data_IF_551644032592
#
_entry.id   IF_551644032592
#
_cell.length_a   1.000
_cell.length_b   1.000
_cell.length_c   1.000
_cell.angle_alpha   90.00
_cell.angle_beta   90.00
_cell.angle_gamma   90.00
#
_symmetry.space_group_name_H-M   'P 1'
#
loop_
_entity.id
_entity.type
_entity.pdbx_description
1 polymer ?
#
# COMPACT_ATOMS: atom_id res chain seq x y z
N UNK A 1 -24.71 -2.03 -21.88
CA UNK A 1 -23.87 -0.73 -21.68
C UNK A 1 -24.27 0.08 -20.47
N UNK A 2 -23.86 -0.14 -19.53
CA UNK A 2 -24.03 0.83 -18.14
C UNK A 2 -22.72 1.64 -18.11
N UNK A 3 -23.38 2.79 -18.58
CA UNK A 3 -22.21 4.37 -18.26
C UNK A 3 -22.01 4.49 -17.12
N UNK A 4 -20.72 4.51 -16.34
CA UNK A 4 -20.31 4.68 -14.89
C UNK A 4 -20.95 5.91 -14.99
N UNK A 5 -21.82 6.46 -13.74
CA UNK A 5 -21.77 7.76 -13.38
C UNK A 5 -20.86 8.58 -13.14
N UNK A 6 -20.80 9.84 -14.28
CA UNK A 6 -19.01 10.42 -13.60
C UNK A 6 -18.92 11.01 -12.76
N UNK A 7 -17.89 10.66 -11.59
CA UNK A 7 -17.53 11.16 -10.40
C UNK A 7 -17.70 13.18 -10.44
N UNK A 8 -18.58 13.65 -9.36
CA UNK A 8 -18.32 14.91 -9.01
C UNK A 8 -16.91 15.54 -9.92
N UNK A 9 -17.16 16.48 -10.58
CA UNK A 9 -15.51 17.09 -10.49
C UNK A 9 -14.66 17.59 -9.29
N UNK A 10 -13.75 16.66 -9.38
CA UNK A 10 -12.87 16.68 -8.15
C UNK A 10 -11.97 17.83 -8.22
N UNK A 11 -11.84 18.55 -6.81
CA UNK A 11 -11.12 20.16 -6.67
C UNK A 11 -10.43 20.56 -7.92
N UNK A 12 -10.74 21.48 -8.84
CA UNK A 12 -9.95 21.89 -9.89
C UNK A 12 -8.28 22.00 -9.88
N UNK A 13 -7.48 21.28 -10.54
CA UNK A 13 -6.16 20.82 -10.49
C UNK A 13 -5.24 21.96 -10.22
N UNK A 14 -4.59 22.09 -8.56
CA UNK A 14 -3.95 22.88 -7.99
C UNK A 14 -2.37 22.33 -8.69
N UNK A 15 -2.39 23.07 -9.68
CA UNK A 15 -1.12 23.30 -10.55
C UNK A 15 -0.86 25.44 -10.32
N UNK A 16 0.16 25.25 -9.26
CA UNK A 16 0.72 26.68 -8.65
C UNK A 16 0.64 26.61 -7.18
N UNK A 17 -0.01 26.11 -6.48
CA UNK A 17 0.26 26.41 -4.92
C UNK A 17 1.30 25.78 -4.21
N UNK A 18 1.81 26.11 -3.32
CA UNK A 18 2.95 26.01 -2.43
C UNK A 18 2.40 25.12 -1.44
N UNK A 19 3.11 24.13 -0.81
CA UNK A 19 2.63 23.17 -0.15
C UNK A 19 2.22 23.06 1.09
N UNK A 20 2.56 24.46 1.61
CA UNK A 20 1.87 25.31 3.04
C UNK A 20 0.67 25.70 2.61
N UNK A 21 0.52 26.86 1.40
CA UNK A 21 -1.25 27.21 1.05
C UNK A 21 -1.96 25.55 0.44
N UNK A 22 -1.11 24.98 0.00
CA UNK A 22 -2.43 23.45 0.02
C UNK A 22 -2.72 22.74 1.23
N UNK A 23 -1.40 22.79 2.07
CA UNK A 23 -1.94 22.64 3.47
C UNK A 23 -3.07 23.04 4.35
N UNK A 24 -3.25 24.28 3.99
CA UNK A 24 -3.84 25.89 5.11
C UNK A 24 -4.97 25.15 4.14
N UNK A 25 -5.43 25.62 2.86
CA UNK A 25 -6.36 24.65 2.47
C UNK A 25 -6.98 23.61 2.16
N UNK A 26 -6.26 22.50 2.40
CA UNK A 26 -6.44 21.31 3.32
C UNK A 26 -7.29 21.37 4.52
N UNK A 27 -6.57 22.36 5.13
CA UNK A 27 -7.29 22.59 6.54
C UNK A 27 -8.67 23.07 6.21
N UNK A 28 -8.47 23.90 5.41
CA UNK A 28 -9.60 24.80 5.63
C UNK A 28 -11.04 23.95 4.84
N UNK A 29 -10.06 23.53 3.78
CA UNK A 29 -11.65 22.44 2.81
C UNK A 29 -11.93 21.17 3.25
N UNK A 30 -11.01 20.66 4.51
CA UNK A 30 -11.18 19.40 5.00
C UNK A 30 -12.10 18.43 4.60
N UNK A 31 -11.99 17.12 4.41
CA UNK A 31 -12.96 16.74 3.32
C UNK A 31 -14.22 16.97 3.85
N UNK A 32 -15.46 17.31 3.11
CA UNK A 32 -16.59 17.35 4.05
C UNK A 32 -17.50 16.26 5.33
N UNK A 33 -16.73 15.09 5.01
CA UNK A 33 -16.62 14.08 6.35
C UNK A 33 -15.99 14.01 6.92
N UNK A 34 -14.98 14.65 6.94
CA UNK A 34 -14.22 14.83 8.25
C UNK A 34 -14.40 16.04 8.81
N UNK A 35 -15.20 16.87 8.58
CA UNK A 35 -15.59 18.12 9.24
C UNK A 35 -17.02 17.25 10.13
N UNK A 36 -16.28 17.72 11.12
CA UNK A 36 -17.22 16.84 12.50
C UNK A 36 -17.27 15.56 12.82
N UNK A 37 -16.03 14.81 12.64
CA UNK A 37 -15.48 13.52 12.47
C UNK A 37 -15.15 13.45 13.85
N UNK A 38 -14.69 14.12 14.31
CA UNK A 38 -13.94 14.26 15.88
C UNK A 38 -15.11 14.99 16.98
N UNK A 39 -16.03 15.84 16.21
CA UNK A 39 -17.27 16.46 16.97
C UNK A 39 -18.76 15.74 17.91
N UNK A 40 -17.93 14.60 18.22
CA UNK A 40 -18.38 13.82 18.84
C UNK A 40 -19.68 12.43 18.36
N UNK A 41 -20.66 12.01 18.91
CA UNK A 41 -22.07 11.06 18.19
C UNK A 41 -22.84 11.55 17.13
N UNK A 42 -22.86 11.43 15.94
CA UNK A 42 -23.70 12.10 15.14
C UNK A 42 -25.00 11.69 14.87
N UNK A 43 -26.31 12.34 14.39
CA UNK A 43 -27.28 11.62 14.25
C UNK A 43 -27.27 9.76 13.48
N UNK A 44 -27.92 8.91 14.03
CA UNK A 44 -28.07 7.65 13.98
C UNK A 44 -27.81 7.04 12.12
N UNK A 45 -28.97 7.92 11.24
CA UNK A 45 -29.06 7.76 10.07
C UNK A 45 -28.06 8.38 8.95
N UNK A 46 -26.76 9.35 9.85
CA UNK A 46 -25.71 9.65 8.97
C UNK A 46 -24.70 8.59 9.15
N UNK A 47 -24.18 7.85 10.43
CA UNK A 47 -23.38 6.80 10.57
C UNK A 47 -24.17 5.66 9.67
N UNK A 48 -25.32 5.21 9.88
CA UNK A 48 -25.52 4.33 9.32
C UNK A 48 -25.59 4.44 7.55
N UNK A 49 -25.77 5.62 6.92
CA UNK A 49 -25.26 6.15 5.84
C UNK A 49 -24.22 5.97 5.34
N UNK A 50 -23.18 6.65 6.27
CA UNK A 50 -21.62 5.80 6.08
C UNK A 50 -20.88 4.69 6.20
N UNK A 51 -21.50 3.88 6.99
CA UNK A 51 -21.25 2.46 6.97
C UNK A 51 -21.40 1.87 6.09
N UNK A 52 -22.64 2.03 5.22
CA UNK A 52 -23.34 1.86 3.73
C UNK A 52 -22.12 2.23 2.82
N UNK A 53 -21.70 3.42 2.86
CA UNK A 53 -20.56 4.00 1.67
C UNK A 53 -19.53 3.35 2.31
N UNK A 54 -19.31 2.86 3.53
CA UNK A 54 -17.74 1.82 3.76
C UNK A 54 -17.96 0.64 3.11
N UNK A 55 -19.18 0.09 3.41
CA UNK A 55 -18.84 -1.36 2.71
C UNK A 55 -19.44 -1.54 1.49
N UNK A 56 -19.54 -0.48 0.65
CA UNK A 56 -19.39 -0.13 -0.85
C UNK A 56 -18.35 -0.45 -0.83
N UNK A 57 -17.28 0.70 -0.25
CA UNK A 57 -16.14 0.79 -0.94
C UNK A 57 -14.91 -0.92 -0.77
N UNK A 58 -15.39 -1.46 0.30
CA UNK A 58 -14.89 -2.63 0.66
C UNK A 58 -15.02 -3.59 -0.44
N UNK A 59 -16.67 -3.72 -0.62
CA UNK A 59 -16.83 -4.78 -1.59
C UNK A 59 -16.08 -4.49 -3.24
N UNK A 60 -16.71 -2.98 -3.87
CA UNK A 60 -15.66 -2.73 -4.40
C UNK A 60 -14.00 -2.91 -4.63
N UNK A 61 -13.44 -2.52 -4.03
CA UNK A 61 -11.84 -3.44 -3.66
C UNK A 61 -11.84 -4.58 -4.10
N UNK A 62 -12.81 -4.94 -2.61
CA UNK A 62 -12.35 -6.94 -3.11
C UNK A 62 -12.75 -7.83 -4.67
N UNK A 63 -13.79 -6.75 -4.95
CA UNK A 63 -14.36 -7.23 -6.78
C UNK A 63 -13.03 -6.77 -7.58
N UNK A 64 -12.50 -5.78 -7.67
CA UNK A 64 -11.33 -5.09 -8.20
C UNK A 64 -10.46 -5.84 -8.15
N UNK A 65 -9.88 -6.19 -7.38
CA UNK A 65 -9.01 -7.25 -6.81
C UNK A 65 -8.83 -8.21 -7.13
N UNK A 66 -9.87 -8.91 -6.87
CA UNK A 66 -10.33 -10.07 -6.77
C UNK A 66 -9.47 -11.34 -7.81
N UNK A 67 -9.09 -10.79 -9.01
CA UNK A 67 -8.09 -11.72 -10.03
C UNK A 67 -6.57 -11.10 -10.48
N UNK A 68 -6.32 -10.45 -9.61
CA UNK A 68 -4.78 -9.95 -9.86
C UNK A 68 -3.82 -10.55 -9.44
N UNK A 69 -4.00 -11.93 -8.60
CA UNK A 69 -3.19 -12.84 -8.35
C UNK A 69 -2.23 -12.62 -7.26
N UNK A 70 -1.34 -13.47 -6.99
CA UNK A 70 -0.41 -12.88 -5.90
C UNK A 70 0.44 -11.61 -5.84
N UNK A 71 0.54 -11.17 -4.83
CA UNK A 71 0.86 -9.56 -5.02
C UNK A 71 2.41 -9.30 -3.72
N UNK A 72 2.78 -8.38 -4.59
CA UNK A 72 4.15 -7.81 -3.27
C UNK A 72 4.01 -6.55 -3.34
N UNK A 73 3.55 -5.89 -2.08
CA UNK A 73 3.21 -4.81 -1.89
C UNK A 73 4.44 -3.92 -2.07
N UNK A 74 4.60 -2.89 -2.58
CA UNK A 74 6.18 -1.94 -2.20
C UNK A 74 6.26 -0.49 -1.73
N UNK A 75 6.33 0.06 -0.50
CA UNK A 75 6.02 0.87 0.17
C UNK A 75 7.60 2.28 -0.03
N UNK A 76 7.04 3.04 0.24
CA UNK A 76 8.19 4.05 0.16
C UNK A 76 7.74 5.88 0.10
N UNK A 77 8.90 6.49 -0.25
CA UNK A 77 8.68 8.23 -0.29
C UNK A 77 8.15 8.23 -1.46
N UNK A 78 6.50 9.21 -1.68
CA UNK A 78 6.27 9.87 -2.76
C UNK A 78 7.44 10.94 -3.30
N UNK A 79 8.23 10.55 -2.72
CA UNK A 79 9.42 12.32 -2.89
C UNK A 79 10.17 12.06 -3.28
N UNK A 80 10.80 11.02 -3.60
CA UNK A 80 12.04 10.61 -4.52
C UNK A 80 12.55 10.47 -5.73
N UNK A 81 13.03 11.63 -6.34
CA UNK A 81 13.25 11.33 -8.11
C UNK A 81 13.64 10.07 -8.93
N UNK A 82 14.00 9.87 -10.14
CA UNK A 82 14.36 8.97 -10.68
C UNK A 82 16.37 9.21 -10.23
N UNK A 83 16.57 10.57 -9.90
CA UNK A 83 18.10 10.72 -9.64
C UNK A 83 18.49 9.82 -8.30
N UNK A 84 17.70 10.07 -7.18
CA UNK A 84 17.27 9.09 -6.02
C UNK A 84 17.96 7.65 -6.30
N UNK A 85 18.65 6.81 -5.16
CA UNK A 85 19.32 5.74 -5.46
C UNK A 85 18.45 4.46 -4.76
N UNK A 86 17.09 5.75 -4.05
CA UNK A 86 16.60 4.44 -3.68
C UNK A 86 15.35 3.94 -4.74
N UNK A 87 15.32 4.88 -5.86
CA UNK A 87 14.22 4.85 -7.09
C UNK A 87 14.82 3.69 -7.58
N UNK A 88 16.23 3.51 -7.81
CA UNK A 88 16.43 3.04 -8.72
C UNK A 88 16.38 1.19 -7.78
N UNK A 89 16.58 1.56 -6.79
CA UNK A 89 16.46 0.27 -6.08
C UNK A 89 15.02 -0.77 -6.17
N UNK A 90 14.18 0.23 -5.39
CA UNK A 90 12.44 0.33 -5.89
C UNK A 90 12.10 -0.42 -7.32
N UNK A 91 12.72 0.24 -8.48
CA UNK A 91 12.51 -0.10 -9.79
C UNK A 91 13.64 -1.67 -9.88
N UNK A 92 14.38 -2.11 -9.29
CA UNK A 92 14.98 -2.94 -9.16
C UNK A 92 14.14 -4.10 -8.47
N UNK A 93 13.87 -4.12 -7.77
CA UNK A 93 12.72 -4.40 -6.49
C UNK A 93 11.33 -4.83 -7.59
N UNK A 94 10.79 -4.16 -8.54
CA UNK A 94 10.61 -3.88 -8.89
C UNK A 94 10.43 -5.37 -10.29
N UNK A 95 11.38 -4.77 -11.31
CA UNK A 95 12.18 -6.19 -12.34
C UNK A 95 12.09 -7.56 -10.95
N UNK A 96 12.56 -7.40 -9.75
CA UNK A 96 12.44 -9.47 -9.71
C UNK A 96 10.90 -9.28 -9.07
N UNK A 97 10.23 -8.58 -8.42
CA UNK A 97 8.89 -9.14 -8.23
C UNK A 97 7.91 -10.22 -9.49
N UNK A 98 7.92 -8.98 -10.61
CA UNK A 98 7.68 -9.88 -12.06
C UNK A 98 8.97 -10.86 -12.62
N UNK A 99 10.11 -11.12 -12.27
CA UNK A 99 10.52 -12.13 -12.89
C UNK A 99 10.12 -13.44 -11.56
N UNK A 100 9.62 -13.19 -10.54
CA UNK A 100 8.83 -14.44 -9.83
C UNK A 100 7.39 -14.62 -9.96
N UNK A 101 6.94 -13.81 -11.00
CA UNK A 101 5.72 -14.24 -11.27
C UNK A 101 4.60 -13.78 -10.71
N UNK A 102 4.96 -12.67 -9.63
CA UNK A 102 3.87 -12.18 -9.21
C UNK A 102 3.61 -10.40 -9.34
N UNK A 103 2.75 -10.15 -8.62
CA UNK A 103 2.06 -8.70 -9.11
C UNK A 103 2.82 -7.36 -8.38
N UNK A 104 3.02 -6.72 -9.04
CA UNK A 104 3.86 -5.43 -8.32
C UNK A 104 2.66 -4.34 -7.42
N UNK A 105 2.34 -4.18 -6.62
CA UNK A 105 1.08 -3.56 -5.78
C UNK A 105 2.01 -2.62 -5.12
N UNK A 106 0.96 -1.07 -5.19
CA UNK A 106 1.70 -0.39 -4.41
C UNK A 106 0.65 1.00 -4.28
N UNK A 107 0.94 2.03 -3.90
CA UNK A 107 0.00 3.30 -3.50
C UNK A 107 -0.05 4.14 -4.84
N UNK A 108 0.29 3.53 -5.98
CA UNK A 108 -0.19 3.83 -6.92
C UNK A 108 0.19 5.64 -7.35
N UNK A 109 0.83 5.95 -6.35
CA UNK A 109 1.52 7.63 -6.21
C UNK A 109 2.82 7.53 -7.29
N UNK A 110 3.79 8.94 -7.19
CA UNK A 110 4.71 9.44 -7.66
C UNK A 110 6.07 8.67 -6.62
N UNK A 111 7.24 9.11 -7.59
CA UNK A 111 8.81 8.41 -6.09
C UNK A 111 8.71 7.34 -6.28
N UNK A 112 9.07 6.05 -4.79
CA UNK A 112 9.18 4.82 -4.78
C UNK A 112 8.16 4.08 -5.11
N UNK A 113 6.93 3.88 -5.22
CA UNK A 113 5.65 3.75 -5.68
C UNK A 113 5.49 3.74 -7.41
N UNK A 114 6.29 4.61 -8.14
CA UNK A 114 5.92 4.70 -9.41
C UNK A 114 7.26 3.98 -9.89
N UNK A 115 8.52 3.82 -9.15
CA UNK A 115 9.54 3.23 -9.74
C UNK A 115 9.33 1.41 -9.49
N UNK A 116 8.54 1.26 -8.65
CA UNK A 116 8.56 -0.32 -8.30
C UNK A 116 7.80 -0.86 -9.17
N UNK A 117 6.56 0.25 -9.77
CA UNK A 117 5.34 0.17 -10.84
C UNK A 117 6.35 0.00 -12.18
N UNK A 118 6.84 1.15 -12.17
CA UNK A 118 8.36 1.09 -13.53
C UNK A 118 8.81 -0.30 -13.50
N UNK A 119 9.47 -0.72 -12.82
CA UNK A 119 10.27 -1.84 -12.91
C UNK A 119 9.74 -3.47 -13.35
N UNK A 120 8.46 -3.24 -12.09
CA UNK A 120 7.71 -4.28 -12.53
C UNK A 120 7.17 -4.35 -14.44
N UNK A 121 6.57 -3.18 -14.91
CA UNK A 121 6.02 -3.27 -16.47
C UNK A 121 7.36 -3.45 -17.45
N UNK A 122 8.57 -2.66 -17.28
CA UNK A 122 9.88 -3.13 -17.70
C UNK A 122 10.21 -4.33 -17.85
N UNK A 123 10.07 -5.50 -16.78
CA UNK A 123 10.30 -6.56 -16.93
C UNK A 123 8.71 -7.87 -17.47
N UNK A 124 8.02 -7.03 -17.59
CA UNK A 124 6.52 -7.55 -18.64
C UNK A 124 5.96 -7.99 -17.28
N UNK A 125 5.88 -7.84 -16.43
CA UNK A 125 4.95 -8.30 -14.93
C UNK A 125 3.67 -7.34 -14.91
N UNK A 126 2.81 -7.82 -14.23
CA UNK A 126 1.68 -7.00 -13.82
C UNK A 126 1.92 -5.88 -12.85
N UNK A 127 1.29 -4.79 -12.79
CA UNK A 127 1.65 -3.67 -12.07
C UNK A 127 -0.24 -2.96 -11.31
N UNK A 128 0.18 -2.90 -10.18
CA UNK A 128 -1.47 -2.23 -9.46
C UNK A 128 -1.38 -0.63 -8.80
N UNK A 129 -2.23 -0.44 -8.36
CA UNK A 129 -2.09 0.88 -7.14
C UNK A 129 -3.24 1.27 -6.69
N UNK A 130 -2.99 1.04 -5.45
CA UNK A 130 -4.14 0.89 -4.35
C UNK A 130 -3.90 2.70 -3.65
N UNK A 131 -4.20 3.85 -4.41
CA UNK A 131 -4.42 5.04 -4.85
C UNK A 131 -5.77 5.49 -3.01
N UNK A 132 -5.50 6.76 -2.65
CA UNK A 132 -6.23 7.09 -1.68
C UNK A 132 -6.86 8.53 -2.13
N UNK A 133 -7.81 8.79 -2.01
CA UNK A 133 -8.32 10.62 -2.18
C UNK A 133 -7.83 11.59 -1.30
N UNK A 134 -6.41 12.47 -1.99
CA UNK A 134 -6.31 13.25 -0.96
C UNK A 134 -6.37 14.87 -2.17
N UNK A 135 -6.27 16.17 -0.80
CA UNK A 135 -5.99 17.19 -1.42
C UNK A 135 -5.23 17.44 -2.93
N UNK A 136 -3.74 16.79 -3.05
CA UNK A 136 -2.85 16.62 -3.61
C UNK A 136 -2.23 15.10 -3.73
N UNK A 137 -1.38 14.84 -4.85
CA UNK A 137 -0.79 14.18 -5.18
C UNK A 137 -2.03 12.70 -5.37
N UNK A 138 -2.69 13.33 -6.56
CA UNK A 138 -3.70 12.52 -6.93
C UNK A 138 -3.28 11.67 -8.51
N UNK A 139 -2.68 11.95 -9.09
CA UNK A 139 -2.18 11.53 -10.18
C UNK A 139 -2.17 9.86 -10.17
N UNK A 140 -2.24 8.96 -10.36
CA UNK A 140 -1.65 7.54 -11.09
C UNK A 140 -0.59 7.87 -11.74
N UNK A 141 0.48 6.83 -11.52
CA UNK A 141 2.09 7.13 -11.83
C UNK A 141 1.70 6.65 -13.49
N UNK A 142 1.95 6.22 -14.35
CA UNK A 142 2.05 6.06 -15.85
C UNK A 142 2.26 4.63 -16.32
N UNK A 143 2.96 3.89 -15.05
CA UNK A 143 2.96 1.90 -14.73
C UNK A 143 1.98 1.37 -14.31
N UNK A 144 0.99 1.82 -14.31
CA UNK A 144 -0.18 0.82 -13.71
C UNK A 144 -1.05 0.00 -14.48
N UNK A 145 -1.13 -1.02 -14.87
CA UNK A 145 -2.10 -1.67 -15.41
C UNK A 145 -3.62 -1.74 -15.05
N UNK A 146 -3.42 -1.63 -13.75
CA UNK A 146 -5.10 -1.36 -12.95
C UNK A 146 -4.60 -0.41 -11.30
N UNK A 147 -5.72 0.36 -11.69
CA UNK A 147 -5.96 1.42 -10.00
C UNK A 147 -6.85 1.04 -9.53
N UNK A 148 -7.32 1.80 -8.22
CA UNK A 148 -8.41 1.57 -7.29
C UNK A 148 -8.06 2.78 -6.78
N UNK A 149 -8.98 3.73 -6.86
CA UNK A 149 -8.74 5.21 -5.67
C UNK A 149 -10.34 4.72 -4.63
N UNK A 150 -9.00 4.65 -3.71
CA UNK A 150 -9.91 4.47 -2.25
C UNK A 150 -10.11 6.37 -2.14
N UNK A 151 -11.35 6.42 -0.73
CA UNK A 151 -11.10 7.35 -0.14
C UNK A 151 -11.20 6.67 1.92
N UNK A 152 -11.06 6.01 2.13
CA UNK A 152 -11.14 5.61 3.67
C UNK A 152 -9.82 4.70 3.23
N UNK A 153 -9.01 5.36 4.27
CA UNK A 153 -7.15 4.52 4.59
C UNK A 153 -7.70 3.27 5.29
N UNK A 154 -8.76 3.05 5.93
CA UNK A 154 -8.48 1.63 6.51
C UNK A 154 -9.10 0.21 5.59
N UNK A 155 -10.06 1.41 4.41
CA UNK A 155 -10.49 0.28 3.10
C UNK A 155 -9.16 -0.21 2.67
N UNK A 156 -8.40 0.80 2.29
CA UNK A 156 -7.17 0.61 1.65
C UNK A 156 -6.11 -0.05 1.62
N UNK A 157 -5.66 -0.05 3.48
CA UNK A 157 -5.15 -0.81 4.22
C UNK A 157 -5.67 -2.29 3.97
N UNK A 158 -6.60 -2.49 4.27
CA UNK A 158 -7.45 -4.20 4.21
C UNK A 158 -6.99 -4.63 2.66
N UNK A 159 -7.06 -3.69 1.99
CA UNK A 159 -6.61 -4.10 0.54
C UNK A 159 -5.30 -4.47 0.26
N UNK A 160 -4.89 -3.47 0.47
CA UNK A 160 -2.73 -3.43 0.70
C UNK A 160 -2.25 -5.05 1.34
N UNK A 161 -3.39 -5.51 2.67
CA UNK A 161 -3.17 -6.56 3.38
C UNK A 161 -3.05 -7.51 2.95
N UNK A 162 -4.61 -7.76 2.15
CA UNK A 162 -5.07 -8.61 2.14
C UNK A 162 -4.51 -9.70 0.12
N UNK A 163 -4.22 -9.15 -0.56
CA UNK A 163 -3.46 -9.36 -1.37
C UNK A 163 -2.30 -9.76 -2.06
N UNK A 164 -1.79 -8.80 -0.45
CA UNK A 164 -0.06 -9.32 -0.33
C UNK A 164 0.06 -10.59 0.16
N UNK A 165 1.64 -11.27 -0.17
CA UNK A 165 2.08 -12.15 0.49
C UNK A 165 3.26 -11.79 1.16
N UNK A 166 4.12 -10.78 0.61
CA UNK A 166 5.03 -10.08 1.48
C UNK A 166 5.24 -8.30 1.30
N UNK A 167 5.76 -7.55 2.09
CA UNK A 167 5.86 -6.27 1.85
C UNK A 167 7.29 -5.81 1.84
N UNK A 168 7.51 -4.91 0.51
CA UNK A 168 9.24 -4.59 0.91
C UNK A 168 8.99 -3.06 0.82
N UNK A 169 9.68 -2.17 1.94
CA UNK A 169 9.36 -0.94 2.66
C UNK A 169 10.68 -0.28 2.38
N UNK A 170 10.71 0.47 1.58
CA UNK A 170 11.99 1.20 0.82
C UNK A 170 11.85 2.79 1.99
N UNK A 171 12.74 3.16 1.70
CA UNK A 171 12.96 4.78 2.70
C UNK A 171 11.34 5.73 2.36
N UNK A 172 11.03 6.29 3.39
CA UNK A 172 9.40 6.60 3.42
C UNK A 172 9.34 7.53 4.10
N UNK A 173 8.29 8.57 4.13
CA UNK A 173 8.14 8.87 5.41
C UNK A 173 6.87 8.55 6.03
N UNK A 174 5.90 9.30 7.14
CA UNK A 174 4.76 9.02 8.06
C UNK A 174 3.67 7.64 6.90
N UNK A 175 3.26 8.13 5.76
CA UNK A 175 2.72 7.08 5.12
C UNK A 175 3.34 5.70 5.34
N UNK A 176 4.53 5.38 4.77
CA UNK A 176 5.68 4.62 5.04
C UNK A 176 5.55 3.59 6.24
N UNK A 177 6.01 4.50 6.80
CA UNK A 177 5.75 4.01 8.70
C UNK A 177 4.24 3.64 9.17
N UNK A 178 3.20 4.25 9.21
CA UNK A 178 2.09 3.63 9.21
C UNK A 178 1.90 2.42 8.67
N UNK A 179 2.29 2.44 7.27
CA UNK A 179 1.57 0.81 6.82
C UNK A 179 3.18 -0.35 7.68
N UNK A 180 4.13 0.48 7.68
CA UNK A 180 5.38 -0.47 8.49
C UNK A 180 4.79 -1.47 9.64
N UNK A 181 3.92 -0.15 10.27
CA UNK A 181 3.88 -0.80 12.13
C UNK A 181 2.31 -1.43 11.79
N UNK A 182 1.54 -0.90 11.00
CA UNK A 182 0.61 -1.61 10.74
C UNK A 182 1.10 -3.25 10.56
N UNK A 183 1.68 -3.35 9.63
CA UNK A 183 1.93 -4.73 9.17
C UNK A 183 2.75 -5.97 10.57
N UNK A 184 3.76 -4.88 11.06
CA UNK A 184 4.35 -5.60 12.14
C UNK A 184 3.22 -6.07 13.28
N UNK A 185 2.64 -5.44 13.54
CA UNK A 185 1.63 -5.40 14.58
C UNK A 185 0.72 -6.70 14.14
N UNK A 186 0.37 -6.88 12.78
CA UNK A 186 -0.40 -7.75 12.17
C UNK A 186 0.09 -9.00 12.31
N UNK A 187 1.43 -8.86 12.31
CA UNK A 187 2.30 -10.30 11.95
C UNK A 187 3.07 -10.53 13.56
N UNK A 188 2.85 -9.94 14.72
CA UNK A 188 3.26 -10.33 15.99
C UNK A 188 2.05 -10.47 16.83
N UNK A 189 0.79 -10.06 16.07
CA UNK A 189 -0.24 -10.71 16.73
C UNK A 189 -1.31 -11.73 16.03
N UNK A 190 -0.35 -12.43 15.38
CA UNK A 190 -0.88 -13.62 14.56
C UNK A 190 -2.00 -13.31 13.19
N UNK A 191 -2.66 -11.92 13.51
CA UNK A 191 -3.56 -11.53 12.48
C UNK A 191 -3.16 -11.92 10.84
N UNK A 192 -1.98 -11.87 10.52
CA UNK A 192 -1.46 -12.49 9.43
C UNK A 192 -0.15 -13.11 9.79
N UNK A 193 0.44 -14.71 9.08
CA UNK A 193 0.91 -15.38 9.35
C UNK A 193 1.86 -15.45 8.09
N UNK A 194 2.94 -15.49 8.19
CA UNK A 194 4.04 -15.97 7.19
C UNK A 194 4.23 -15.10 6.44
N UNK A 195 4.27 -13.46 6.90
CA UNK A 195 4.42 -12.52 5.77
C UNK A 195 6.01 -11.82 6.17
N UNK A 196 6.45 -11.80 5.11
CA UNK A 196 7.70 -11.10 5.11
C UNK A 196 7.53 -9.84 4.82
N UNK A 197 8.49 -9.13 6.12
CA UNK A 197 8.55 -7.59 5.91
C UNK A 197 9.97 -7.44 5.71
N UNK A 198 10.27 -7.15 4.40
CA UNK A 198 11.38 -6.37 4.25
C UNK A 198 11.91 -5.19 4.04
N UNK A 199 12.47 -4.55 4.56
CA UNK A 199 13.37 -3.13 4.93
C UNK A 199 14.95 -3.02 3.94
N UNK A 200 13.98 -2.58 2.95
CA UNK A 200 15.59 -2.23 2.27
C UNK A 200 16.02 -0.76 2.51
N UNK A 201 17.64 -0.60 2.17
CA UNK A 201 17.86 0.35 2.39
C UNK A 201 18.68 0.75 3.92
N UNK A 202 19.57 0.24 4.36
CA UNK A 202 20.26 -0.58 5.56
C UNK A 202 20.31 0.58 6.89
N UNK A 203 20.85 1.56 5.58
CA UNK A 203 21.50 3.20 6.65
C UNK A 203 20.28 3.75 6.87
N UNK A 204 19.25 4.02 6.09
CA UNK A 204 18.23 4.29 6.72
C UNK A 204 17.39 4.15 7.72
N UNK A 205 17.01 2.99 8.05
CA UNK A 205 16.42 2.09 8.81
C UNK A 205 16.90 1.39 9.84
N UNK A 206 18.45 1.78 10.00
CA UNK A 206 19.17 1.25 11.45
C UNK A 206 19.03 2.25 12.23
N UNK A 207 18.82 2.86 12.59
CA UNK A 207 18.11 4.19 13.68
C UNK A 207 16.81 4.09 14.20
N UNK A 208 16.51 3.42 13.43
CA UNK A 208 14.75 2.77 13.75
C UNK A 208 14.99 1.72 14.25
N UNK A 209 15.63 0.49 13.70
CA UNK A 209 16.10 -0.73 14.43
C UNK A 209 16.84 -0.43 15.87
N UNK A 210 17.94 0.71 15.59
CA UNK A 210 18.58 0.85 16.81
C UNK A 210 17.46 1.33 17.87
N UNK A 211 16.47 2.13 17.44
CA UNK A 211 15.49 3.16 18.55
C UNK A 211 14.99 1.78 18.77
N UNK A 212 14.34 1.23 18.69
CA UNK A 212 13.45 -0.50 18.11
C UNK A 212 14.09 -1.33 19.72
N UNK A 213 15.78 -1.51 19.42
CA UNK A 213 16.23 -2.59 20.19
C UNK A 213 16.17 -1.68 21.85
N UNK A 214 16.48 -0.87 22.11
CA UNK A 214 17.49 0.23 22.59
C UNK A 214 15.80 0.83 23.57
N UNK A 215 15.36 1.34 23.09
CA UNK A 215 14.08 1.98 23.86
C UNK A 215 12.95 0.66 23.93
N UNK A 216 12.74 -0.01 23.05
CA UNK A 216 11.10 -0.69 23.06
C UNK A 216 11.88 -2.07 23.80
N UNK A 217 12.26 -2.72 23.19
CA UNK A 217 12.67 -3.67 23.66
C UNK A 217 13.31 -3.69 24.98
N UNK A 218 14.03 -2.74 25.39
CA UNK A 218 14.40 -2.60 26.16
C UNK A 218 14.05 -2.23 27.67
N UNK A 219 12.33 -1.43 27.41
CA UNK A 219 11.36 -0.99 28.58
C UNK A 219 10.11 -2.50 28.45
N UNK A 220 10.81 -3.35 27.47
CA UNK A 220 9.55 -4.29 27.43
C UNK A 220 8.37 -4.24 26.95
N UNK A 221 8.22 -2.83 26.03
CA UNK A 221 7.07 -3.03 25.09
C UNK A 221 6.60 -3.67 24.31
N UNK A 222 7.79 -4.43 23.66
CA UNK A 222 8.23 -5.61 22.68
C UNK A 222 8.94 -6.43 22.72
N UNK A 223 8.89 -7.53 22.63
CA UNK A 223 9.49 -8.69 22.77
C UNK A 223 11.07 -8.60 21.75
N UNK A 224 12.17 -8.84 22.82
CA UNK A 224 13.71 -8.60 21.85
C UNK A 224 13.30 -9.33 19.94
N UNK A 225 13.00 -10.46 20.56
CA UNK A 225 12.75 -11.65 19.20
C UNK A 225 11.30 -10.72 18.01
N UNK A 226 10.46 -9.62 18.60
CA UNK A 226 9.76 -8.85 17.44
C UNK A 226 10.44 -7.97 16.38
N UNK A 227 11.50 -7.74 16.29
CA UNK A 227 12.61 -7.30 15.40
C UNK A 227 13.02 -7.96 14.60
N UNK A 228 13.02 -9.80 14.78
CA UNK A 228 13.63 -10.73 13.86
C UNK A 228 12.20 -11.06 12.78
N UNK A 229 10.89 -10.04 12.91
CA UNK A 229 10.21 -10.02 12.28
C UNK A 229 9.84 -9.24 10.83
N UNK A 230 11.45 -8.48 10.97
CA UNK A 230 11.74 -7.23 10.07
C UNK A 230 13.31 -8.26 9.12
N UNK A 231 12.89 -8.42 7.66
CA UNK A 231 14.71 -8.55 7.22
C UNK A 231 15.08 -7.17 7.05
N UNK A 232 16.37 -6.84 6.85
CA UNK A 232 16.75 -5.46 7.02
C UNK A 232 17.58 -5.70 5.76
N UNK A 233 18.20 -5.06 4.55
CA UNK A 233 18.83 -5.61 3.76
C UNK A 233 19.34 -4.13 2.75
N UNK A 234 20.40 -4.26 2.37
CA UNK A 234 20.56 -3.56 0.65
C UNK A 234 20.27 -4.25 -0.47
N UNK A 235 20.71 -5.90 -0.75
CA UNK A 235 20.98 -6.66 -1.05
C UNK A 235 19.16 -7.32 -2.09
N UNK A 236 19.17 -7.13 -3.08
CA UNK A 236 17.90 -7.35 -3.82
C UNK A 236 17.40 -8.75 -4.28
N UNK A 237 18.49 -9.55 -4.46
CA UNK A 237 18.97 -11.07 -3.94
C UNK A 237 18.71 -11.37 -2.42
N UNK A 238 18.70 -11.10 -1.42
CA UNK A 238 18.32 -11.38 -0.05
C UNK A 238 16.71 -10.96 -0.32
N UNK A 239 16.26 -9.67 -0.32
CA UNK A 239 14.84 -9.24 -0.27
C UNK A 239 14.06 -10.15 -1.14
N UNK A 240 14.26 -10.99 -2.44
CA UNK A 240 14.06 -11.60 -3.25
C UNK A 240 13.67 -13.20 -2.61
N UNK A 241 14.86 -13.78 -2.46
CA UNK A 241 15.21 -14.91 -1.17
C UNK A 241 14.07 -14.74 -0.13
N UNK A 242 13.99 -13.52 0.39
CA UNK A 242 12.70 -13.90 1.81
C UNK A 242 11.77 -13.88 1.46
N UNK A 243 11.27 -13.23 0.06
CA UNK A 243 9.93 -12.97 -0.36
C UNK A 243 9.44 -14.30 -1.09
N UNK A 244 10.38 -14.82 -1.45
CA UNK A 244 10.22 -16.54 -2.13
C UNK A 244 10.10 -17.99 -0.94
N UNK A 245 10.74 -17.43 0.33
CA UNK A 245 10.56 -18.19 0.96
C UNK A 245 8.94 -18.19 2.13
N UNK A 246 8.74 -16.78 1.83
CA UNK A 246 7.35 -16.25 2.46
C UNK A 246 6.00 -17.27 1.62
N UNK A 247 6.05 -17.02 0.51
CA UNK A 247 5.35 -17.67 -0.82
C UNK A 247 5.49 -19.36 -0.80
N UNK A 248 6.40 -19.89 -0.22
CA UNK A 248 7.04 -21.41 -0.27
C UNK A 248 5.15 -21.99 0.84
N UNK A 249 5.33 -21.00 1.80
CA UNK A 249 4.44 -21.70 3.00
C UNK A 249 2.90 -21.19 1.95
N UNK A 250 2.97 -20.15 1.90
CA UNK A 250 1.39 -20.21 1.06
C UNK A 250 1.32 -20.81 -0.34
N UNK A 251 1.61 -21.88 -0.77
CA UNK A 251 1.81 -22.60 -1.88
C UNK A 251 0.65 -23.34 -2.17
N UNK A 252 -0.29 -23.55 -1.21
CA UNK A 252 -1.31 -24.14 -1.84
C UNK A 252 -2.65 -23.22 -1.74
N UNK A 253 -2.91 -22.04 -1.20
CA UNK A 253 -3.54 -21.15 -0.95
C UNK A 253 -3.60 -20.25 -2.80
N UNK A 254 -1.83 -20.50 -2.96
CA UNK A 254 -1.60 -19.66 -4.40
C UNK A 254 -2.25 -20.53 -5.22
N UNK A 255 -1.83 -22.14 -5.44
CA UNK A 255 -2.68 -23.04 -6.46
C UNK A 255 -4.37 -22.56 -6.53
N UNK A 256 -4.95 -21.43 -5.96
CA UNK A 256 -6.42 -21.58 -5.64
C UNK A 256 -6.78 -20.43 -6.55
N UNK A 257 -6.90 -20.95 -7.72
CA UNK A 257 -7.30 -20.07 -8.70
C UNK A 257 -9.05 -19.86 -8.34
N UNK A 258 -9.27 -18.70 -8.21
CA UNK A 258 -10.87 -18.61 -8.26
C UNK A 258 -11.35 -18.40 -9.60
N UNK A 259 -12.24 -19.16 -9.77
CA UNK A 259 -13.15 -19.31 -10.61
C UNK A 259 -14.60 -18.74 -11.30
N UNK A 260 -14.37 -17.84 -12.02
CA UNK A 260 -15.02 -16.92 -12.83
C UNK A 260 -16.62 -16.90 -12.68
N UNK A 261 -17.83 -16.29 -12.25
CA UNK A 261 -19.14 -16.64 -12.23
C UNK A 261 -19.71 -15.71 -13.16
N UNK A 262 -20.12 -16.20 -14.29
CA UNK A 262 -21.10 -15.70 -14.90
C UNK A 262 -22.37 -14.55 -14.00
N UNK A 263 -22.49 -15.53 -12.86
CA UNK A 263 -23.86 -14.45 -12.13
C UNK A 263 -23.60 -13.34 -11.82
N UNK A 264 -22.12 -13.35 -11.27
CA UNK A 264 -21.85 -11.87 -10.89
C UNK A 264 -21.35 -11.09 -11.56
N UNK A 265 -21.24 -11.18 -12.94
CA UNK A 265 -20.72 -10.01 -13.87
C UNK A 265 -19.07 -10.56 -13.98
N UNK A 266 -18.07 -11.15 -13.32
CA UNK A 266 -17.11 -11.06 -13.60
C UNK A 266 -16.45 -11.29 -14.71
N UNK A 267 -15.53 -10.56 -15.03
CA UNK A 267 -15.11 -10.27 -16.39
C UNK A 267 -13.24 -10.36 -15.59
N UNK A 268 -12.52 -11.93 -16.82
CA UNK A 268 -10.76 -11.46 -15.96
C UNK A 268 -10.20 -10.03 -16.67
#
# INVERSE_FOLDING_TARGET
MATDPTPPPGPAPTAGLTREQAWQLAQRLGHPEVQGFLAGPRARRLELLRSIRVLRELVRGFRRLHFVGPCVTVFGSARFTEDNRYYEMAREIGRRIAGMGLVTMTGGGPGIMEAANRGAQEAGGKSIGCNIELPMEQAPNPYLDQWITFRYFFVRKVMLVKYSYAFVVLPGGFGTLDELFEALTLVQTRKILNFPVVLMGVDYWQPLVDFMRSTLAANGTIDATDIDLMTLTDSPDEAEAKIRHGLAIHAEELRRVPKQSRILGEKA
#
